data_IF_412125606712
#
_entry.id   IF_412125606712
#
_cell.length_a   1.000
_cell.length_b   1.000
_cell.length_c   1.000
_cell.angle_alpha   90.00
_cell.angle_beta   90.00
_cell.angle_gamma   90.00
#
_symmetry.space_group_name_H-M   'P 1'
#
loop_
_entity.id
_entity.type
_entity.pdbx_description
1 polymer ?
#
# COMPACT_ATOMS: atom_id res chain seq x y z
N UNK A 1 1.84 4.92 23.49
CA UNK A 1 1.20 5.72 24.40
C UNK A 1 0.63 6.66 22.66
N UNK A 2 -0.81 6.61 22.86
CA UNK A 2 -1.29 6.99 21.66
C UNK A 2 -2.72 8.13 22.31
N UNK A 3 -2.17 9.83 21.88
CA UNK A 3 -2.96 10.93 21.92
C UNK A 3 -4.11 11.05 21.65
N UNK A 4 -4.95 11.30 21.99
CA UNK A 4 -6.02 10.96 21.90
C UNK A 4 -7.25 9.56 21.40
N UNK A 5 -6.73 9.03 22.25
CA UNK A 5 -7.13 7.42 22.62
C UNK A 5 -8.24 7.75 23.35
N UNK A 6 -7.66 9.20 24.69
CA UNK A 6 -8.95 9.57 25.47
C UNK A 6 -10.34 10.29 25.14
N UNK A 7 -10.32 10.02 23.49
CA UNK A 7 -11.37 10.93 23.29
C UNK A 7 -12.55 10.00 22.84
N UNK A 8 -12.34 8.87 22.79
CA UNK A 8 -13.04 8.05 21.93
C UNK A 8 -14.17 7.51 23.23
N UNK A 9 -15.04 7.63 23.41
CA UNK A 9 -15.83 7.38 24.64
C UNK A 9 -16.27 6.14 24.91
N UNK A 10 -16.35 5.28 23.84
CA UNK A 10 -16.65 4.26 23.68
C UNK A 10 -15.99 2.78 24.18
N UNK A 11 -15.72 2.44 25.70
CA UNK A 11 -14.88 1.51 25.74
C UNK A 11 -14.50 0.09 24.56
N UNK A 12 -15.47 -0.47 23.99
CA UNK A 12 -15.42 -1.15 23.04
C UNK A 12 -14.90 -0.79 21.62
N UNK A 13 -14.95 0.43 21.19
CA UNK A 13 -14.51 1.11 20.17
C UNK A 13 -13.09 1.11 20.58
N UNK A 14 -12.41 1.72 21.58
CA UNK A 14 -11.20 1.64 22.08
C UNK A 14 -10.52 0.52 22.05
N UNK A 15 -10.99 -0.73 21.96
CA UNK A 15 -10.49 -1.76 22.05
C UNK A 15 -10.59 -2.26 20.35
N UNK A 16 -11.68 -2.57 19.71
CA UNK A 16 -11.88 -2.85 18.12
C UNK A 16 -10.35 -1.69 17.88
N UNK A 17 -10.54 -0.42 17.92
CA UNK A 17 -9.07 0.57 17.53
C UNK A 17 -8.10 0.59 17.99
N UNK A 18 -7.42 -0.24 19.28
CA UNK A 18 -6.69 -0.46 19.48
C UNK A 18 -6.22 -1.66 18.78
N UNK A 19 -6.62 -2.62 18.66
CA UNK A 19 -6.48 -4.02 17.67
C UNK A 19 -5.71 -3.31 16.36
N UNK A 20 -6.77 -2.74 15.41
CA UNK A 20 -6.57 -2.39 13.98
C UNK A 20 -5.28 -1.55 14.01
N UNK A 21 -5.26 -0.37 15.02
CA UNK A 21 -3.77 0.05 14.46
C UNK A 21 -2.20 -0.55 15.09
N UNK A 22 -2.27 -1.84 15.95
CA UNK A 22 -1.45 -2.33 16.44
C UNK A 22 -1.25 -3.44 15.00
N UNK A 23 -2.39 -4.18 14.68
CA UNK A 23 -2.30 -4.92 13.25
C UNK A 23 -1.75 -3.66 11.91
N UNK A 24 -2.05 -2.43 11.85
CA UNK A 24 -1.91 -1.73 10.90
C UNK A 24 -0.02 -1.37 11.30
N UNK A 25 0.21 -1.21 12.50
CA UNK A 25 1.68 -0.88 12.48
C UNK A 25 2.88 -2.30 12.59
N UNK A 26 2.38 -3.57 12.41
CA UNK A 26 2.98 -4.67 12.51
C UNK A 26 2.76 -5.98 11.50
N UNK A 27 1.50 -5.86 11.59
CA UNK A 27 0.71 -7.02 10.52
C UNK A 27 -0.09 -7.54 11.21
N UNK A 28 -1.29 -8.18 10.40
CA UNK A 28 -2.16 -9.35 11.39
C UNK A 28 -1.41 -10.11 11.82
N UNK A 29 -0.24 -10.77 11.35
CA UNK A 29 0.09 -12.20 11.50
C UNK A 29 1.45 -11.99 12.39
N UNK A 30 2.35 -10.89 12.80
CA UNK A 30 2.60 -10.43 13.54
C UNK A 30 1.81 -10.33 14.66
N UNK A 31 1.05 -9.42 14.73
CA UNK A 31 -0.02 -9.32 15.73
C UNK A 31 -0.43 -10.68 16.41
N UNK A 32 -1.04 -11.27 15.82
CA UNK A 32 -1.30 -12.49 16.13
C UNK A 32 -0.09 -13.12 16.93
N UNK A 33 0.89 -13.19 16.50
CA UNK A 33 1.97 -14.19 17.30
C UNK A 33 2.76 -13.19 18.27
N UNK A 34 2.55 -11.96 18.44
CA UNK A 34 3.15 -11.59 19.10
C UNK A 34 2.97 -11.18 20.39
N UNK A 35 1.49 -10.36 19.91
CA UNK A 35 0.29 -9.58 21.18
C UNK A 35 -0.08 -10.25 21.63
N UNK A 36 -0.38 -11.08 22.74
CA UNK A 36 -1.54 -12.00 23.75
C UNK A 36 -2.41 -11.64 24.29
N UNK A 37 -2.19 -10.37 24.48
CA UNK A 37 -3.26 -9.30 24.90
C UNK A 37 -3.04 -7.85 24.90
N UNK A 38 -4.02 -7.07 24.81
CA UNK A 38 -3.87 -5.32 25.05
C UNK A 38 -5.17 -4.99 26.34
N UNK A 39 -4.23 -4.66 27.01
CA UNK A 39 -5.08 -3.85 28.24
C UNK A 39 -5.02 -2.06 28.34
N UNK A 40 -6.56 -1.54 28.68
CA UNK A 40 -6.20 -0.30 28.62
C UNK A 40 -6.02 0.39 29.96
N UNK A 41 -5.55 1.10 31.00
CA UNK A 41 -4.75 1.30 31.74
C UNK A 41 -4.75 2.77 31.83
N UNK A 42 -5.90 3.53 32.92
CA UNK A 42 -5.49 5.32 33.09
C UNK A 42 -4.10 5.67 33.17
N UNK A 43 -3.59 4.83 34.51
CA UNK A 43 -2.42 5.45 34.54
C UNK A 43 -1.45 4.05 34.73
N UNK A 44 -0.38 4.72 33.74
CA UNK A 44 0.85 2.98 33.96
C UNK A 44 1.58 2.53 35.46
N UNK A 45 1.76 1.74 35.13
CA UNK A 45 3.36 1.76 36.35
C UNK A 45 4.47 2.07 36.00
N UNK A 46 4.84 2.38 36.85
CA UNK A 46 5.98 3.37 37.25
C UNK A 46 7.65 2.15 36.34
N UNK A 47 7.22 1.04 36.35
CA UNK A 47 8.11 0.11 35.99
C UNK A 47 7.78 -0.06 34.63
N UNK A 48 6.80 0.06 33.92
CA UNK A 48 6.16 -0.53 32.81
C UNK A 48 7.15 0.62 31.76
N UNK A 49 7.15 -0.12 30.42
CA UNK A 49 8.72 0.13 29.24
C UNK A 49 6.65 0.99 28.15
N UNK A 50 7.27 1.79 28.02
CA UNK A 50 6.99 2.16 26.86
C UNK A 50 7.63 3.03 25.72
N UNK A 51 6.16 3.06 24.71
CA UNK A 51 6.99 3.71 23.18
C UNK A 51 5.99 4.39 23.01
N UNK A 52 6.43 5.16 21.85
CA UNK A 52 5.42 5.89 20.81
C UNK A 52 4.83 4.93 19.45
N UNK A 53 3.41 5.13 19.53
CA UNK A 53 3.32 4.09 18.32
C UNK A 53 3.90 4.25 16.93
N UNK A 54 4.61 5.28 16.62
CA UNK A 54 5.75 5.43 15.52
C UNK A 54 6.81 4.45 15.54
N UNK A 55 7.34 4.09 17.03
CA UNK A 55 8.52 2.97 17.14
C UNK A 55 7.85 1.96 17.51
N UNK A 56 6.71 1.38 17.49
CA UNK A 56 6.16 0.07 18.19
C UNK A 56 7.08 -1.05 17.13
N UNK A 57 6.75 -0.36 15.81
CA UNK A 57 7.06 -1.77 14.67
C UNK A 57 8.41 -2.11 15.28
N UNK A 58 9.73 -1.22 15.44
CA UNK A 58 11.12 -1.50 15.41
C UNK A 58 11.03 -1.86 16.89
N UNK A 59 10.40 -1.94 17.64
CA UNK A 59 10.18 -1.80 19.32
C UNK A 59 9.96 -3.71 19.08
N UNK A 60 9.61 -3.72 18.34
CA UNK A 60 8.27 -5.34 18.66
C UNK A 60 9.63 -6.26 17.59
N UNK A 61 10.54 -5.93 16.46
CA UNK A 61 11.05 -6.62 15.63
C UNK A 61 12.28 -6.52 16.42
N UNK A 62 12.98 -5.26 17.59
CA UNK A 62 13.90 -5.55 18.45
C UNK A 62 13.98 -6.85 19.24
N UNK A 63 12.69 -6.97 19.61
CA UNK A 63 12.08 -8.28 20.63
C UNK A 63 12.04 -9.36 20.22
N UNK A 64 11.95 -9.55 18.97
CA UNK A 64 11.81 -10.84 17.87
C UNK A 64 13.38 -11.32 17.48
N UNK A 65 14.16 -10.63 16.96
CA UNK A 65 15.54 -10.28 16.68
C UNK A 65 16.01 -10.75 18.22
N UNK A 66 15.77 -10.59 19.28
CA UNK A 66 16.59 -10.75 20.83
C UNK A 66 16.60 -12.22 20.88
N UNK A 67 15.05 -12.13 21.08
CA UNK A 67 14.39 -13.55 21.48
C UNK A 67 14.82 -15.04 19.86
N UNK A 68 14.97 -14.56 19.12
CA UNK A 68 15.13 -15.25 17.90
C UNK A 68 13.86 -16.25 17.44
N UNK A 69 12.56 -14.90 17.56
CA UNK A 69 11.37 -15.36 17.20
C UNK A 69 11.09 -15.44 15.09
N UNK A 70 10.57 -16.27 15.14
CA UNK A 70 10.17 -15.90 13.72
C UNK A 70 9.66 -14.77 13.72
N UNK A 71 10.44 -14.34 12.18
CA UNK A 71 9.83 -12.74 11.63
C UNK A 71 8.86 -12.82 10.58
N UNK A 72 8.20 -12.22 10.62
CA UNK A 72 7.01 -11.75 9.61
C UNK A 72 6.97 -10.48 8.65
N UNK A 73 6.71 -10.97 7.78
CA UNK A 73 6.89 -9.72 6.89
C UNK A 73 6.01 -8.28 6.88
N UNK A 74 6.29 -6.96 6.98
CA UNK A 74 5.44 -5.81 7.03
C UNK A 74 4.63 -5.90 6.24
N UNK A 75 3.78 -4.77 7.30
CA UNK A 75 2.23 -5.11 6.03
C UNK A 75 2.16 -4.60 4.70
N UNK A 76 3.11 -3.68 4.20
CA UNK A 76 3.53 -2.73 3.27
C UNK A 76 3.94 -3.23 2.42
N UNK A 77 4.78 -4.34 2.93
CA UNK A 77 5.75 -5.60 1.96
C UNK A 77 4.65 -6.93 1.75
N UNK A 78 3.52 -6.94 2.24
CA UNK A 78 2.42 -7.84 1.90
C UNK A 78 1.67 -7.61 0.37
N UNK A 79 1.43 -7.93 -0.30
CA UNK A 79 0.35 -8.25 -1.89
C UNK A 79 -0.55 -9.04 -1.52
N UNK A 80 -1.81 -8.70 -1.25
CA UNK A 80 -2.98 -9.55 -1.89
C UNK A 80 -2.90 -9.81 -3.47
N UNK A 81 -3.10 -11.06 -3.89
CA UNK A 81 -2.95 -10.86 -5.47
C UNK A 81 -4.17 -11.55 -5.81
N UNK A 82 -4.45 -11.10 -6.97
CA UNK A 82 -6.22 -11.28 -7.75
C UNK A 82 -5.63 -11.55 -9.17
N UNK A 83 -6.31 -12.86 -9.69
CA UNK A 83 -6.86 -13.24 -10.90
C UNK A 83 -8.07 -13.01 -11.81
N UNK A 84 -8.16 -11.67 -11.43
CA UNK A 84 -9.77 -11.12 -12.52
C UNK A 84 -10.46 -12.28 -13.61
N UNK A 85 -11.69 -12.37 -13.59
CA UNK A 85 -11.94 -12.69 -14.43
C UNK A 85 -11.25 -11.78 -16.18
N UNK A 86 -10.87 -12.53 -17.22
CA UNK A 86 -10.43 -11.75 -18.26
C UNK A 86 -11.10 -11.62 -19.57
N UNK A 87 -11.87 -10.63 -19.98
CA UNK A 87 -12.55 -9.88 -21.18
C UNK A 87 -11.34 -9.13 -22.07
N UNK A 88 -10.59 -10.60 -22.85
CA UNK A 88 -9.61 -10.06 -23.98
C UNK A 88 -10.19 -9.21 -25.44
N UNK A 89 -12.05 -9.24 -25.42
CA UNK A 89 -13.01 -8.83 -26.33
C UNK A 89 -12.62 -7.45 -26.42
N UNK A 90 -12.07 -6.75 -25.39
CA UNK A 90 -11.93 -5.00 -25.70
C UNK A 90 -11.00 -4.35 -25.43
N UNK A 91 -10.33 -3.59 -26.19
CA UNK A 91 -8.74 -2.96 -25.80
C UNK A 91 -9.08 -2.04 -24.97
N UNK A 92 -9.93 -2.16 -23.88
CA UNK A 92 -9.84 -1.19 -23.01
C UNK A 92 -8.83 -1.48 -21.29
N UNK A 93 -8.26 -0.20 -21.17
CA UNK A 93 -7.17 -0.52 -19.90
C UNK A 93 -8.08 -1.44 -18.97
N UNK A 94 -7.40 -1.87 -18.73
CA UNK A 94 -7.37 -2.64 -17.46
C UNK A 94 -8.48 -3.82 -17.48
N UNK A 95 -8.63 -4.11 -18.46
CA UNK A 95 -9.41 -5.37 -19.22
C UNK A 95 -8.64 -6.24 -19.12
N UNK A 96 -7.51 -6.01 -19.92
CA UNK A 96 -6.39 -7.14 -20.17
C UNK A 96 -6.13 -7.72 -18.90
N UNK A 97 -6.26 -7.47 -17.76
CA UNK A 97 -5.68 -7.54 -16.71
C UNK A 97 -5.48 -9.30 -16.51
N UNK A 98 -3.76 -10.22 -16.59
CA UNK A 98 -3.87 -11.47 -16.02
C UNK A 98 -3.63 -11.53 -14.46
N UNK A 99 -3.12 -10.35 -13.78
CA UNK A 99 -2.64 -10.74 -12.27
C UNK A 99 -2.53 -9.18 -11.55
N UNK A 100 -2.78 -9.03 -10.93
CA UNK A 100 -3.35 -7.57 -10.29
C UNK A 100 -2.55 -8.32 -8.51
N UNK A 101 -1.30 -6.84 -8.15
CA UNK A 101 -1.02 -7.14 -7.05
C UNK A 101 -1.22 -6.04 -6.11
N UNK A 102 -1.35 -6.27 -4.56
CA UNK A 102 -2.00 -5.00 -4.11
C UNK A 102 -1.76 -5.22 -2.74
N UNK A 103 -1.24 -3.95 -2.01
CA UNK A 103 -1.31 -3.79 -0.04
C UNK A 103 -2.70 -2.81 0.22
N UNK A 104 -3.20 -2.88 -0.81
CA UNK A 104 -4.73 -2.57 -0.85
C UNK A 104 -5.97 -2.66 -1.47
N UNK A 105 -6.15 -4.07 -0.97
CA UNK A 105 -7.35 -5.14 -1.84
C UNK A 105 -8.77 -4.33 -1.81
N UNK A 106 -8.64 -3.56 -0.58
CA UNK A 106 -10.67 -2.82 -0.88
C UNK A 106 -10.53 -1.67 -2.14
N UNK A 107 -9.06 -0.67 -1.94
CA UNK A 107 -9.42 -0.29 -3.50
C UNK A 107 -9.35 -0.50 -4.69
N UNK A 108 -8.76 -1.86 -5.09
CA UNK A 108 -8.68 -2.79 -6.25
C UNK A 108 -10.21 -3.52 -6.15
N UNK A 109 -10.66 -3.96 -5.30
CA UNK A 109 -12.44 -4.44 -5.42
C UNK A 109 -13.32 -3.98 -5.77
N UNK A 110 -13.42 -2.48 -5.24
CA UNK A 110 -13.89 -1.45 -5.56
C UNK A 110 -13.91 -0.80 -6.68
N UNK A 111 -13.11 -1.07 -7.46
CA UNK A 111 -12.43 -0.30 -8.71
C UNK A 111 -12.92 -1.31 -9.71
N UNK A 112 -12.91 -2.88 -9.36
CA UNK A 112 -13.14 -3.82 -10.08
C UNK A 112 -14.85 -4.19 -10.22
N UNK A 113 -15.74 -3.73 -9.02
CA UNK A 113 -16.92 -3.82 -8.96
C UNK A 113 -17.51 -2.38 -9.38
N UNK A 114 -17.08 -1.37 -9.71
CA UNK A 114 -17.49 -0.58 -10.29
C UNK A 114 -17.61 0.81 -9.09
N UNK A 115 -17.41 0.47 -7.94
CA UNK A 115 -17.95 1.14 -6.75
C UNK A 115 -16.47 1.90 -6.33
N UNK A 116 -17.65 3.10 -5.82
CA UNK A 116 -17.04 4.83 -5.54
C UNK A 116 -16.94 5.06 -4.03
N UNK A 117 -17.21 4.54 -3.22
CA UNK A 117 -16.92 4.57 -1.66
C UNK A 117 -15.84 5.12 -1.11
N UNK A 118 -14.89 4.09 -0.75
CA UNK A 118 -13.67 4.01 -0.54
C UNK A 118 -12.70 5.22 -1.47
N UNK A 119 -13.39 5.48 -2.96
CA UNK A 119 -12.65 6.68 -3.63
C UNK A 119 -13.24 8.03 -3.56
N UNK A 120 -14.08 7.79 -2.92
CA UNK A 120 -15.04 9.06 -2.56
C UNK A 120 -14.09 9.74 -0.77
N UNK A 121 -14.04 8.37 -0.31
CA UNK A 121 -13.53 8.74 1.05
C UNK A 121 -12.14 9.21 0.65
N UNK A 122 -11.20 8.30 0.07
CA UNK A 122 -9.79 8.65 0.22
C UNK A 122 -9.19 10.44 -0.49
N UNK A 123 -10.62 10.62 -1.72
CA UNK A 123 -10.55 12.01 -2.21
C UNK A 123 -11.15 13.44 -1.61
N UNK A 124 -12.00 12.75 -0.12
CA UNK A 124 -11.85 13.30 0.62
C UNK A 124 -11.41 14.32 1.69
N UNK A 125 -10.02 13.29 1.53
CA UNK A 125 -8.34 13.74 2.25
C UNK A 125 -7.92 14.20 1.24
N UNK A 126 -8.08 14.66 0.30
CA UNK A 126 -7.56 15.08 -0.80
C UNK A 126 -6.17 14.05 -1.48
N UNK A 127 -6.42 13.01 -1.60
CA UNK A 127 -6.01 11.79 -2.01
C UNK A 127 -6.10 11.15 -3.34
N UNK A 128 -5.80 10.78 -4.31
CA UNK A 128 -6.01 10.38 -5.03
C UNK A 128 -5.49 8.64 -5.44
N UNK A 129 -6.62 8.17 -6.10
CA UNK A 129 -6.13 6.70 -6.66
C UNK A 129 -5.64 6.71 -8.38
N UNK A 130 -4.93 6.42 -8.53
CA UNK A 130 -4.48 6.39 -10.18
C UNK A 130 -3.63 5.21 -10.67
N UNK A 131 -3.08 5.09 -11.89
CA UNK A 131 -2.12 4.34 -12.63
C UNK A 131 -1.25 4.84 -13.12
N UNK A 132 0.15 4.38 -13.08
CA UNK A 132 0.75 4.69 -14.57
C UNK A 132 0.82 3.25 -15.34
N UNK A 133 0.52 3.24 -16.37
CA UNK A 133 0.64 2.19 -17.53
C UNK A 133 1.36 2.53 -18.61
N UNK A 134 1.98 1.44 -19.18
CA UNK A 134 2.69 1.43 -20.20
C UNK A 134 2.54 -0.04 -21.38
N UNK A 135 3.10 -0.23 -22.36
CA UNK A 135 2.74 -1.08 -23.57
C UNK A 135 4.15 -2.19 -23.00
N UNK A 136 3.49 -3.63 -22.86
CA UNK A 136 4.22 -4.68 -22.81
C UNK A 136 5.36 -4.88 -23.58
N UNK A 137 6.92 -4.58 -23.31
CA UNK A 137 7.94 -4.59 -24.31
C UNK A 137 8.55 -5.93 -24.93
N UNK A 138 8.08 -6.91 -24.14
CA UNK A 138 8.71 -8.33 -24.00
C UNK A 138 7.55 -9.49 -24.85
N UNK A 139 6.00 -9.20 -24.28
CA UNK A 139 5.16 -9.65 -24.39
C UNK A 139 5.10 -11.24 -23.85
N UNK A 140 6.17 -11.28 -22.72
CA UNK A 140 6.08 -12.97 -22.23
C UNK A 140 6.83 -11.90 -20.39
N UNK A 141 7.24 -13.21 -19.51
CA UNK A 141 7.32 -13.44 -18.44
C UNK A 141 8.43 -12.07 -17.93
N UNK A 142 9.26 -11.78 -18.57
CA UNK A 142 10.40 -10.37 -18.36
C UNK A 142 9.48 -9.11 -17.95
N UNK A 143 8.28 -9.10 -19.33
CA UNK A 143 7.49 -8.12 -18.32
C UNK A 143 6.97 -7.83 -16.38
N UNK A 144 7.11 -8.94 -16.20
CA UNK A 144 6.94 -8.70 -14.68
C UNK A 144 8.04 -8.18 -14.57
N UNK A 145 9.14 -8.53 -14.74
CA UNK A 145 10.61 -8.29 -13.78
C UNK A 145 10.75 -6.62 -14.47
N UNK A 146 10.49 -6.08 -15.45
CA UNK A 146 10.33 -5.19 -16.13
C UNK A 146 9.58 -4.03 -15.20
N UNK A 147 8.23 -4.50 -14.98
CA UNK A 147 7.64 -3.62 -14.47
C UNK A 147 7.81 -3.34 -12.63
N UNK A 148 8.43 -4.54 -12.33
CA UNK A 148 9.02 -4.34 -10.92
C UNK A 148 10.28 -3.39 -10.61
N UNK A 149 11.26 -3.01 -11.50
CA UNK A 149 12.25 -2.51 -11.62
C UNK A 149 11.70 -1.12 -11.54
N UNK A 150 10.97 -0.86 -12.80
CA UNK A 150 9.90 0.12 -12.98
C UNK A 150 9.22 0.97 -11.73
N UNK A 151 8.58 0.25 -10.89
CA UNK A 151 7.68 0.27 -10.00
C UNK A 151 8.52 0.85 -9.28
N UNK A 152 10.16 0.26 -8.83
CA UNK A 152 11.29 0.89 -7.55
C UNK A 152 11.40 2.28 -8.06
N UNK A 153 11.85 2.65 -9.51
CA UNK A 153 12.46 3.53 -9.76
C UNK A 153 11.54 4.80 -9.21
N UNK A 154 10.18 4.16 -9.79
CA UNK A 154 9.26 5.56 -9.88
C UNK A 154 9.16 5.61 -8.09
N UNK A 155 8.73 4.87 -7.27
CA UNK A 155 8.45 4.81 -5.47
C UNK A 155 9.47 5.36 -5.31
N UNK A 156 11.18 5.35 -5.90
CA UNK A 156 12.15 6.17 -5.06
C UNK A 156 11.88 7.57 -5.56
N UNK A 157 12.25 8.05 -6.79
CA UNK A 157 11.97 9.56 -7.07
C UNK A 157 10.33 10.40 -6.70
N UNK A 158 9.46 9.08 -6.46
CA UNK A 158 8.18 9.94 -6.14
C UNK A 158 8.00 10.57 -4.54
N UNK A 159 8.17 9.21 -3.77
CA UNK A 159 8.18 8.76 -2.42
C UNK A 159 9.74 10.25 -1.69
N UNK A 160 10.56 10.31 -2.33
CA UNK A 160 11.67 11.26 -2.04
C UNK A 160 10.30 13.15 -1.46
N UNK A 161 9.53 13.26 -2.63
CA UNK A 161 9.11 14.23 -2.42
C UNK A 161 7.51 14.46 -1.57
N UNK A 162 7.71 13.11 -1.01
CA UNK A 162 6.48 12.96 0.14
C UNK A 162 4.71 13.15 -1.15
N UNK A 163 5.13 12.76 -2.36
CA UNK A 163 3.87 13.09 -3.52
C UNK A 163 2.91 11.93 -3.73
N UNK A 164 3.05 10.69 -3.02
CA UNK A 164 2.63 9.48 -3.19
C UNK A 164 3.53 8.19 -2.63
N UNK A 165 2.64 7.13 -3.52
CA UNK A 165 3.33 5.61 -2.65
C UNK A 165 2.44 4.37 -3.77
N UNK A 166 3.27 3.98 -4.54
CA UNK A 166 2.80 3.04 -4.64
C UNK A 166 2.18 1.25 -3.67
N UNK A 167 1.13 1.22 -4.72
CA UNK A 167 0.36 -0.02 -3.49
C UNK A 167 0.03 -0.85 -4.41
N UNK A 168 0.46 -0.97 -5.59
CA UNK A 168 1.29 -2.40 -6.19
C UNK A 168 0.32 -2.26 -7.47
N UNK A 169 -0.28 -2.82 -8.48
CA UNK A 169 -0.21 -2.56 -9.64
C UNK A 169 -0.49 -4.21 -10.58
N UNK A 170 -0.65 -4.18 -12.33
CA UNK A 170 -1.18 -5.44 -12.88
C UNK A 170 -0.52 -5.41 -13.51
N UNK A 171 -0.46 -7.14 -14.43
CA UNK A 171 0.40 -7.31 -15.45
C UNK A 171 -1.19 -8.19 -16.65
N UNK A 172 -0.96 -6.95 -17.59
CA UNK A 172 -2.13 -7.61 -18.55
C UNK A 172 -1.68 -8.17 -19.83
N UNK A 173 -2.35 -8.34 -20.36
CA UNK A 173 -2.23 -8.83 -22.00
C UNK A 173 -1.18 -8.23 -22.85
N UNK A 174 -1.93 -6.38 -23.08
CA UNK A 174 -0.81 -5.58 -23.28
C UNK A 174 -0.65 -4.80 -22.84
N UNK A 175 -1.00 -4.46 -21.64
CA UNK A 175 0.13 -3.33 -20.48
C UNK A 175 0.07 -3.78 -19.39
N UNK A 176 1.48 -3.31 -18.87
CA UNK A 176 1.15 -3.32 -17.52
C UNK A 176 0.96 -2.04 -16.75
N UNK A 177 0.73 -2.41 -15.49
CA UNK A 177 0.25 -1.26 -14.32
C UNK A 177 0.66 -0.64 -13.46
N UNK A 178 1.40 0.08 -12.86
CA UNK A 178 1.35 0.34 -11.00
C UNK A 178 0.64 1.71 -10.57
N UNK A 179 -0.13 0.76 -9.87
CA UNK A 179 -1.32 1.87 -8.92
C UNK A 179 -0.62 2.43 -7.68
N UNK A 180 -1.08 3.47 -7.74
CA UNK A 180 -0.69 4.86 -6.14
C UNK A 180 -1.34 4.96 -5.53
N UNK A 181 -1.37 5.57 -4.45
CA UNK A 181 -2.02 6.29 -3.88
C UNK A 181 -1.36 7.85 -4.19
N UNK A 182 -2.23 8.78 -4.91
CA UNK A 182 -1.25 9.93 -4.61
C UNK A 182 -1.95 11.09 -3.51
N UNK A 183 -0.95 12.02 -2.76
CA UNK A 183 -1.02 12.87 -1.79
C UNK A 183 -0.77 13.96 -2.16
N UNK A 184 -0.16 14.74 -3.60
CA UNK A 184 0.09 16.11 -3.81
C UNK A 184 0.38 15.87 -5.54
N UNK A 185 -0.59 16.19 -6.18
CA UNK A 185 -0.66 15.68 -7.59
C UNK A 185 0.92 16.23 -8.18
N UNK A 186 0.45 17.57 -7.92
CA UNK A 186 1.60 18.20 -8.84
C UNK A 186 2.63 17.75 -8.73
N UNK A 187 3.29 17.93 -7.48
CA UNK A 187 4.45 17.09 -7.17
C UNK A 187 4.32 15.66 -7.48
N UNK A 188 3.50 14.81 -8.05
CA UNK A 188 3.49 13.72 -8.39
C UNK A 188 3.75 13.98 -9.70
N UNK A 189 3.25 14.60 -10.41
CA UNK A 189 3.24 14.76 -11.58
C UNK A 189 4.96 15.52 -12.57
N UNK A 190 5.18 16.33 -11.74
CA UNK A 190 6.43 16.92 -11.59
C UNK A 190 7.93 15.54 -11.67
N UNK A 191 7.65 14.72 -10.60
CA UNK A 191 8.43 14.22 -10.52
C UNK A 191 8.56 12.99 -11.37
N UNK A 192 7.27 12.67 -11.46
CA UNK A 192 7.29 11.50 -13.11
C UNK A 192 7.17 11.96 -14.08
N UNK A 193 7.00 13.34 -14.45
CA UNK A 193 8.00 13.55 -15.64
C UNK A 193 9.21 14.20 -15.75
N UNK A 194 9.35 14.03 -15.01
CA UNK A 194 10.89 14.13 -14.52
C UNK A 194 11.58 12.81 -14.76
N UNK A 195 11.44 11.96 -14.42
CA UNK A 195 11.62 10.50 -14.33
C UNK A 195 11.28 9.97 -15.74
N UNK A 196 10.42 10.41 -16.10
CA UNK A 196 9.80 9.86 -18.05
C UNK A 196 10.77 10.21 -18.66
N UNK A 197 11.42 11.56 -18.20
CA UNK A 197 12.59 12.20 -19.23
C UNK A 197 14.09 11.56 -19.37
N UNK A 198 14.30 10.43 -17.74
CA UNK A 198 15.33 9.87 -17.57
C UNK A 198 15.66 8.19 -17.98
N UNK A 199 14.31 7.94 -18.67
CA UNK A 199 13.85 6.53 -19.21
C UNK A 199 14.17 6.77 -20.34
N UNK A 200 14.45 5.12 -21.16
CA UNK A 200 14.64 4.85 -21.94
C UNK A 200 13.27 5.10 -23.07
N UNK A 201 13.75 5.79 -24.23
CA UNK A 201 12.52 5.89 -25.12
C UNK A 201 11.50 5.42 -25.74
N UNK A 202 12.13 3.83 -25.65
CA UNK A 202 11.68 2.55 -26.01
C UNK A 202 9.91 2.25 -25.37
N UNK A 203 10.10 2.98 -23.78
CA UNK A 203 9.15 2.78 -23.81
C UNK A 203 8.31 3.74 -22.92
N UNK A 204 6.95 4.08 -23.59
CA UNK A 204 6.33 5.62 -23.39
C UNK A 204 5.17 4.89 -21.68
N UNK A 205 5.68 6.10 -20.82
CA UNK A 205 4.60 5.72 -20.04
C UNK A 205 3.49 6.96 -19.81
N UNK A 206 2.49 6.15 -19.53
CA UNK A 206 0.99 7.35 -19.23
C UNK A 206 0.80 7.19 -17.65
N UNK A 207 -0.25 8.56 -17.10
CA UNK A 207 -0.41 7.94 -16.19
C UNK A 207 -2.34 8.51 -16.58
N UNK A 208 -3.07 7.80 -15.16
CA UNK A 208 -4.68 8.17 -15.45
C UNK A 208 -4.60 8.03 -14.12
N UNK A 209 -6.09 8.33 -14.03
CA UNK A 209 -6.70 8.14 -12.97
C UNK A 209 -7.65 7.19 -12.54
N UNK A 210 -8.22 6.60 -11.63
CA UNK A 210 -9.40 5.62 -11.39
C UNK A 210 -10.85 6.33 -11.39
#
# INVERSE_FOLDING_TARGET
>A
YCPGFGLIGNPENKKEMSMYLLELAIGELAYEAYICRVDFIDTPDSDMKFCQMVDFYEVIMNLVQKNLWKEYEKPIDIYSVYQPIQDFAHDALRKDMKLIFTTHPLLVEQTIEEKEEVLADLSSKDGEFGYVYYSNPFHNKEDALYRQKLSKELDVAISKVHAGKVVGGAIGKSFSYIDWIIYDKDLFMKAFNQLKKQLDASVELYYQKF
#
